data_IF_022912595276
#
_entry.id   IF_022912595276
#
_cell.length_a   1.000
_cell.length_b   1.000
_cell.length_c   1.000
_cell.angle_alpha   90.00
_cell.angle_beta   90.00
_cell.angle_gamma   90.00
#
_symmetry.space_group_name_H-M   'P 1'
#
loop_
_entity.id
_entity.type
_entity.pdbx_description
1 polymer ?
#
# COMPACT_ATOMS: atom_id res chain seq x y z
N UNK A 1 -12.31 2.44 -24.19
CA UNK A 1 -11.32 2.00 -23.51
C UNK A 1 -11.32 1.78 -22.17
N UNK A 2 -11.92 0.29 -21.36
CA UNK A 2 -12.33 0.25 -20.41
C UNK A 2 -10.89 -1.59 -19.55
N UNK A 3 -9.90 -1.55 -20.47
CA UNK A 3 -9.53 -2.81 -19.91
C UNK A 3 -8.38 -2.80 -19.16
N UNK A 4 -7.81 -1.60 -19.51
CA UNK A 4 -6.36 -1.35 -19.03
C UNK A 4 -6.83 -0.81 -17.20
N UNK A 5 -6.93 0.05 -16.75
CA UNK A 5 -7.66 0.48 -15.66
C UNK A 5 -7.93 -0.77 -14.54
N UNK A 6 -8.96 -1.56 -15.32
CA UNK A 6 -9.14 -3.01 -14.25
C UNK A 6 -7.63 -3.20 -14.33
N UNK A 7 -7.36 -3.54 -14.96
CA UNK A 7 -5.39 -4.45 -14.66
C UNK A 7 -4.83 -3.63 -13.44
N UNK A 8 -4.58 -2.61 -13.56
CA UNK A 8 -3.76 -1.48 -12.61
C UNK A 8 -4.23 -1.59 -11.33
N UNK A 9 -5.84 -1.67 -11.05
CA UNK A 9 -6.15 -2.06 -9.74
C UNK A 9 -5.99 -3.06 -9.34
N UNK A 10 -6.18 -4.54 -10.39
CA UNK A 10 -5.81 -5.93 -9.97
C UNK A 10 -4.24 -6.00 -9.55
N UNK A 11 -3.33 -5.11 -10.21
CA UNK A 11 -1.81 -5.23 -9.83
C UNK A 11 -1.94 -4.49 -8.33
N UNK A 12 -2.61 -3.27 -8.13
CA UNK A 12 -2.36 -2.88 -7.04
C UNK A 12 -2.60 -3.74 -5.80
N UNK A 13 -3.72 -4.67 -5.69
CA UNK A 13 -4.67 -5.28 -5.08
C UNK A 13 -3.63 -6.13 -4.85
N UNK A 14 -2.88 -6.95 -5.99
CA UNK A 14 -1.85 -8.47 -5.83
C UNK A 14 -0.99 -7.50 -5.39
N UNK A 15 -0.03 -6.58 -5.13
CA UNK A 15 1.22 -5.71 -4.55
C UNK A 15 0.60 -6.12 -3.45
N UNK A 16 -0.39 -5.15 -3.01
CA UNK A 16 -0.98 -5.42 -1.41
C UNK A 16 -1.28 -6.72 -0.95
N UNK A 17 -1.30 -7.56 -1.53
CA UNK A 17 -1.26 -9.11 -1.11
C UNK A 17 -0.19 -9.31 -0.62
N UNK A 18 0.81 -8.94 -1.73
CA UNK A 18 1.98 -9.42 -1.82
C UNK A 18 2.92 -9.02 -0.19
N UNK A 19 2.85 -7.66 -0.17
CA UNK A 19 3.05 -6.77 1.02
C UNK A 19 2.13 -7.79 2.50
N UNK A 20 1.24 -7.87 2.53
CA UNK A 20 0.37 -8.29 3.32
C UNK A 20 1.07 -9.78 3.83
N UNK A 21 1.21 -10.98 2.78
CA UNK A 21 1.79 -12.03 3.09
C UNK A 21 3.42 -11.91 3.61
N UNK A 22 4.53 -11.16 3.19
CA UNK A 22 5.89 -10.43 3.77
C UNK A 22 5.30 -10.27 5.09
N UNK A 23 4.72 -9.38 5.61
CA UNK A 23 4.06 -8.65 6.86
C UNK A 23 3.71 -10.19 7.74
N UNK A 24 2.83 -11.29 7.31
CA UNK A 24 2.44 -12.19 7.96
C UNK A 24 3.51 -13.44 8.04
N UNK A 25 4.66 -13.53 7.44
CA UNK A 25 5.79 -14.16 7.22
C UNK A 25 6.57 -13.60 8.40
N UNK A 26 6.66 -12.78 8.48
CA UNK A 26 7.85 -11.63 9.69
C UNK A 26 8.84 -11.07 8.75
N UNK A 27 8.65 -11.39 7.53
CA UNK A 27 9.76 -10.91 6.73
C UNK A 27 9.36 -9.33 6.56
N UNK A 28 10.11 -8.07 7.71
CA UNK A 28 9.76 -7.30 7.70
C UNK A 28 11.08 -6.41 6.58
N UNK A 29 11.95 -6.65 6.04
CA UNK A 29 12.49 -6.56 4.79
C UNK A 29 11.95 -6.13 3.70
N UNK A 30 11.43 -7.53 3.26
CA UNK A 30 10.66 -7.38 2.16
C UNK A 30 8.75 -6.54 2.25
N UNK A 31 8.48 -6.58 3.11
CA UNK A 31 7.24 -5.82 3.41
C UNK A 31 7.92 -4.14 3.07
N UNK A 32 8.85 -4.12 4.15
CA UNK A 32 9.86 -2.63 3.74
C UNK A 32 9.94 -2.41 2.32
N UNK A 33 10.37 -2.90 1.49
CA UNK A 33 10.89 -3.27 0.18
C UNK A 33 9.58 -2.63 -0.79
N UNK A 34 8.86 -3.60 -0.75
CA UNK A 34 7.43 -3.18 -1.22
C UNK A 34 6.35 -1.83 -0.47
N UNK A 35 6.50 -1.37 0.73
CA UNK A 35 5.96 -0.12 0.59
C UNK A 35 6.92 0.99 0.16
N UNK A 36 8.19 0.76 0.04
CA UNK A 36 8.97 1.69 -0.62
C UNK A 36 8.76 1.65 -2.15
N UNK A 37 8.61 0.82 -2.96
CA UNK A 37 8.16 0.39 -4.20
C UNK A 37 6.60 1.42 -3.93
N UNK A 38 5.77 0.82 -3.71
CA UNK A 38 4.29 1.75 -3.47
C UNK A 38 4.39 3.01 -3.46
N UNK A 39 5.14 3.88 -2.81
CA UNK A 39 5.95 4.85 -2.31
C UNK A 39 6.86 5.65 -3.45
N UNK A 40 7.31 4.94 -4.08
CA UNK A 40 7.76 5.43 -5.31
C UNK A 40 6.94 5.41 -6.67
N UNK A 41 6.04 4.74 -6.77
CA UNK A 41 5.15 4.59 -7.90
C UNK A 41 3.85 5.89 -6.97
N UNK A 42 3.58 6.17 -5.67
CA UNK A 42 3.06 7.21 -5.56
C UNK A 42 3.27 8.52 -6.11
N UNK A 43 4.18 8.72 -5.50
CA UNK A 43 5.26 9.90 -6.19
C UNK A 43 5.35 10.16 -7.36
N UNK A 44 5.97 9.28 -8.12
CA UNK A 44 6.30 9.12 -9.47
C UNK A 44 4.65 9.02 -10.50
N UNK A 45 3.82 8.51 -10.04
CA UNK A 45 2.89 8.22 -10.78
C UNK A 45 1.83 8.78 -10.95
N UNK A 46 0.71 9.42 -11.64
CA UNK A 46 0.21 10.28 -12.49
C UNK A 46 -1.28 10.22 -11.08
N UNK A 47 -2.18 11.17 -11.50
CA UNK A 47 -3.27 11.26 -10.51
C UNK A 47 -4.43 10.14 -10.01
N UNK A 48 -4.42 9.65 -11.23
CA UNK A 48 -4.76 8.11 -11.25
C UNK A 48 -4.29 6.69 -10.52
N UNK A 49 -2.94 6.76 -11.09
CA UNK A 49 -1.99 6.16 -10.05
C UNK A 49 -1.89 6.59 -8.41
N UNK A 50 -1.43 7.28 -8.20
CA UNK A 50 -2.05 7.78 -6.63
C UNK A 50 -3.05 7.52 -6.05
N UNK A 51 -4.16 7.85 -6.79
CA UNK A 51 -5.98 7.15 -6.69
C UNK A 51 -5.63 5.79 -6.43
N UNK A 52 -5.12 4.73 -7.28
CA UNK A 52 -5.42 3.70 -7.29
C UNK A 52 -4.32 3.16 -5.89
N UNK A 53 -3.30 3.45 -5.94
CA UNK A 53 -2.12 3.26 -4.75
C UNK A 53 -2.74 3.62 -3.26
N UNK A 54 -3.36 4.97 -3.30
CA UNK A 54 -4.33 5.27 -2.32
C UNK A 54 -5.56 3.97 -1.40
N UNK A 55 -6.24 3.93 -2.53
CA UNK A 55 -7.70 3.36 -2.36
C UNK A 55 -7.79 2.21 -2.01
N UNK A 56 -6.66 1.69 -3.08
CA UNK A 56 -6.62 0.16 -3.38
C UNK A 56 -5.52 -0.21 -2.08
N UNK A 57 -4.52 0.41 -2.08
CA UNK A 57 -3.24 -0.40 -1.64
C UNK A 57 -3.25 -0.02 -0.34
N UNK A 58 -2.93 1.03 0.13
CA UNK A 58 -2.74 2.12 1.33
C UNK A 58 -4.10 1.09 1.88
N UNK A 59 -5.09 1.50 1.43
CA UNK A 59 -6.84 0.81 2.14
C UNK A 59 -6.85 -0.27 2.84
N UNK A 60 -6.13 -1.19 1.98
CA UNK A 60 -5.85 -3.12 2.02
C UNK A 60 -5.22 -3.21 3.28
N UNK A 61 -3.75 -2.14 3.33
CA UNK A 61 -2.25 -2.51 4.47
C UNK A 61 -3.24 -1.83 5.32
N UNK A 62 -3.61 -0.53 5.21
CA UNK A 62 -4.46 0.11 6.62
C UNK A 62 -5.33 -0.65 7.77
N UNK A 63 -6.01 -1.56 6.82
CA UNK A 63 -7.52 -2.40 7.29
C UNK A 63 -6.32 -3.63 8.16
N UNK A 64 -5.99 -4.04 6.98
CA UNK A 64 -4.87 -5.32 7.50
C UNK A 64 -4.18 -5.13 8.98
N UNK A 65 -3.63 -3.78 8.83
CA UNK A 65 -2.51 -3.77 10.10
C UNK A 65 -3.34 -3.05 11.31
N UNK A 66 -4.55 -2.26 11.02
CA UNK A 66 -5.68 -2.30 12.04
C UNK A 66 -5.95 -3.76 12.63
N UNK A 67 -6.40 -4.57 11.98
CA UNK A 67 -7.14 -6.08 12.62
C UNK A 67 -5.36 -7.14 12.91
N UNK A 68 -4.77 -6.65 12.85
CA UNK A 68 -3.65 -7.48 13.09
C UNK A 68 -2.85 -6.97 14.48
N UNK A 69 -3.59 -5.52 14.98
CA UNK A 69 -2.90 -4.59 15.98
C UNK A 69 -1.11 -3.96 16.00
N UNK A 70 -1.12 -4.22 14.89
CA UNK A 70 0.48 -4.17 14.72
C UNK A 70 1.04 -2.50 14.43
N UNK A 71 1.18 -2.16 15.27
CA UNK A 71 1.83 -0.47 15.34
C UNK A 71 3.25 -0.88 14.52
N UNK A 72 3.13 -0.53 12.82
CA UNK A 72 4.35 -0.77 11.88
C UNK A 72 4.65 0.66 11.68
N UNK A 73 3.83 1.52 12.31
CA UNK A 73 4.20 3.22 11.75
C UNK A 73 5.73 3.93 11.46
N UNK A 74 6.67 2.94 11.68
CA UNK A 74 7.69 2.67 12.08
C UNK A 74 8.08 2.17 10.35
N UNK A 75 7.34 1.31 9.90
CA UNK A 75 7.61 0.90 8.33
C UNK A 75 7.48 2.05 7.37
N UNK A 76 5.84 2.42 7.53
CA UNK A 76 5.85 3.54 6.45
C UNK A 76 7.06 4.75 6.16
N UNK A 77 6.81 5.15 5.03
CA UNK A 77 7.87 5.87 4.67
C UNK A 77 6.43 7.24 4.84
N UNK A 78 7.16 8.79 4.94
CA UNK A 78 6.69 9.37 5.86
C UNK A 78 5.90 10.10 4.91
N UNK A 79 5.83 9.74 3.12
CA UNK A 79 4.67 10.37 2.51
C UNK A 79 3.47 9.57 2.51
N UNK A 80 3.50 8.21 2.35
CA UNK A 80 2.59 6.95 2.83
C UNK A 80 1.93 6.83 4.15
N UNK A 81 2.68 7.83 5.24
CA UNK A 81 2.33 7.44 6.77
C UNK A 81 1.35 8.97 6.69
N UNK A 82 1.44 9.58 6.37
CA UNK A 82 0.52 11.07 6.12
C UNK A 82 -1.12 10.77 5.63
N UNK A 83 -1.08 9.95 4.79
CA UNK A 83 -2.17 9.37 3.36
C UNK A 83 -2.55 8.21 4.97
N UNK A 84 -2.00 7.25 5.15
CA UNK A 84 -2.26 6.34 6.01
C UNK A 84 -2.57 7.04 7.28
N UNK A 85 -2.89 8.34 7.76
CA UNK A 85 -3.17 8.81 9.19
C UNK A 85 -3.92 9.75 8.38
N UNK A 86 -4.67 9.97 7.80
CA UNK A 86 -6.01 10.82 7.16
C UNK A 86 -6.79 9.82 6.86
N UNK A 87 -6.49 8.65 6.48
CA UNK A 87 -8.02 7.22 6.15
C UNK A 87 -7.60 6.73 7.30
N UNK A 88 -7.29 7.37 8.68
CA UNK A 88 -7.14 6.68 9.94
C UNK A 88 -8.11 7.25 11.25
N UNK A 89 -8.67 8.31 10.32
CA UNK A 89 -9.23 9.22 11.10
C UNK A 89 -10.49 9.53 10.34
#
# INVERSE_FOLDING_TARGET
>A
MKNQVTNVFKNAERFAEVTKKALIAGNVQRAKKCIRIAEKLFVTGSTETKGIITNVYLYSIASFLSVKHCTISNLFPEVLKIEYAKQCH
#
